data_IF_502359394527
#
_entry.id   IF_502359394527
#
_cell.length_a   1.000
_cell.length_b   1.000
_cell.length_c   1.000
_cell.angle_alpha   90.00
_cell.angle_beta   90.00
_cell.angle_gamma   90.00
#
_symmetry.space_group_name_H-M   'P 1'
#
loop_
_entity.id
_entity.type
_entity.pdbx_description
1 polymer ?
#
# COMPACT_ATOMS: atom_id res chain seq x y z
N UNK A 1 -53.60 -8.63 22.95
CA UNK A 1 -52.36 -8.30 23.01
C UNK A 1 -50.78 -9.25 22.27
N UNK A 2 -50.90 -9.08 21.14
CA UNK A 2 -50.34 -9.15 19.90
C UNK A 2 -49.01 -8.69 20.15
N UNK A 3 -47.93 -9.24 20.87
CA UNK A 3 -46.59 -9.05 20.88
C UNK A 3 -45.91 -9.15 19.68
N UNK A 4 -45.81 -7.63 19.06
CA UNK A 4 -44.86 -7.48 18.25
C UNK A 4 -43.72 -8.11 18.34
N UNK A 5 -42.83 -9.15 17.82
CA UNK A 5 -41.83 -9.31 17.89
C UNK A 5 -41.27 -8.64 16.94
N UNK A 6 -40.53 -7.54 17.34
CA UNK A 6 -39.07 -7.06 16.51
C UNK A 6 -38.07 -7.99 16.43
N UNK A 7 -38.18 -9.19 15.64
CA UNK A 7 -36.58 -9.54 15.12
C UNK A 7 -35.51 -8.66 14.69
N UNK A 8 -34.64 -7.99 15.48
CA UNK A 8 -33.36 -7.69 15.05
C UNK A 8 -32.99 -8.26 14.04
N UNK A 9 -32.97 -7.97 12.78
CA UNK A 9 -32.26 -9.00 11.83
C UNK A 9 -30.95 -8.79 11.86
N UNK A 10 -29.82 -9.41 12.82
CA UNK A 10 -28.47 -8.70 12.34
C UNK A 10 -28.43 -9.22 10.66
N UNK A 11 -27.51 -8.44 10.44
CA UNK A 11 -26.94 -8.33 9.38
C UNK A 11 -26.04 -9.34 8.63
N UNK A 12 -25.87 -10.54 7.46
CA UNK A 12 -25.42 -11.36 6.93
C UNK A 12 -23.86 -10.85 6.66
N UNK A 13 -23.22 -11.81 7.00
CA UNK A 13 -21.27 -11.55 6.99
C UNK A 13 -21.47 -10.80 5.42
N UNK A 14 -21.98 -11.26 4.12
CA UNK A 14 -22.14 -10.76 2.93
C UNK A 14 -22.44 -9.24 2.98
N UNK A 15 -23.50 -8.73 3.80
CA UNK A 15 -23.99 -7.48 3.90
C UNK A 15 -23.13 -6.33 4.59
N UNK A 16 -22.21 -6.94 5.68
CA UNK A 16 -20.87 -6.35 5.78
C UNK A 16 -20.13 -6.13 4.89
N UNK A 17 -19.91 -7.02 4.22
CA UNK A 17 -19.06 -7.17 2.68
C UNK A 17 -19.16 -5.77 1.69
N UNK A 18 -21.06 -6.10 1.99
CA UNK A 18 -21.04 -4.59 1.26
C UNK A 18 -21.16 -3.01 1.93
N UNK A 19 -21.26 -3.24 2.80
CA UNK A 19 -21.20 -2.16 3.98
C UNK A 19 -19.67 -1.80 3.90
N UNK A 20 -18.31 -2.65 3.79
CA UNK A 20 -16.90 -2.18 3.79
C UNK A 20 -16.43 -1.27 2.28
N UNK A 21 -16.96 -2.17 1.77
CA UNK A 21 -17.26 -1.04 0.16
C UNK A 21 -17.82 0.07 -0.02
N UNK A 22 -19.17 0.20 0.88
CA UNK A 22 -19.30 1.84 0.86
C UNK A 22 -18.75 2.87 1.08
N UNK A 23 -18.47 4.61 0.42
CA UNK A 23 -17.32 5.10 0.73
C UNK A 23 -18.04 5.77 1.80
N UNK A 24 -18.63 5.65 2.85
CA UNK A 24 -19.05 6.04 4.13
C UNK A 24 -18.68 6.17 4.88
N UNK A 25 -18.29 4.67 5.01
CA UNK A 25 -17.25 3.57 6.32
C UNK A 25 -15.64 3.51 5.62
N UNK A 26 -14.91 4.87 4.81
CA UNK A 26 -13.83 4.71 5.03
C UNK A 26 -12.78 5.64 5.69
N UNK A 27 -13.57 6.13 6.50
CA UNK A 27 -12.82 6.95 7.50
C UNK A 27 -12.70 6.05 8.64
N UNK A 28 -13.69 5.45 8.81
CA UNK A 28 -13.43 4.27 9.97
C UNK A 28 -14.14 2.83 9.72
N UNK A 29 -12.96 1.94 8.98
CA UNK A 29 -14.05 0.38 8.57
C UNK A 29 -13.56 -0.75 9.53
N UNK A 30 -13.52 -0.17 10.80
CA UNK A 30 -12.84 -0.99 11.61
C UNK A 30 -13.92 -1.83 12.47
N UNK A 31 -15.18 -1.33 12.80
CA UNK A 31 -16.51 -1.65 13.42
C UNK A 31 -16.46 -2.71 12.20
N UNK A 32 -16.89 -2.52 10.74
CA UNK A 32 -17.57 -3.68 9.75
C UNK A 32 -16.48 -4.76 9.93
N UNK A 33 -14.55 -4.14 9.88
CA UNK A 33 -14.02 -5.11 9.57
C UNK A 33 -14.07 -6.21 10.98
N UNK A 34 -14.22 -5.69 11.74
CA UNK A 34 -14.39 -6.80 12.93
C UNK A 34 -15.67 -7.41 13.14
N UNK A 35 -16.60 -7.65 12.39
CA UNK A 35 -17.76 -8.15 12.33
C UNK A 35 -17.51 -9.08 11.02
N UNK A 36 -16.60 -9.00 10.19
CA UNK A 36 -16.32 -9.69 8.83
C UNK A 36 -15.36 -10.63 9.85
N UNK A 37 -14.01 -10.16 10.41
CA UNK A 37 -13.48 -11.23 10.97
C UNK A 37 -14.14 -12.10 11.67
N UNK A 38 -14.73 -12.23 12.92
CA UNK A 38 -15.59 -12.95 13.70
C UNK A 38 -16.44 -13.83 13.18
N UNK A 39 -17.01 -13.28 12.49
CA UNK A 39 -17.63 -14.21 10.84
C UNK A 39 -16.90 -14.85 10.03
N UNK A 40 -15.77 -14.75 9.76
CA UNK A 40 -14.71 -15.35 8.88
C UNK A 40 -14.69 -17.12 9.44
N UNK A 41 -14.40 -17.88 8.30
CA UNK A 41 -14.99 -18.12 6.80
C UNK A 41 -16.17 -17.64 6.54
N UNK A 42 -16.35 -16.86 5.24
CA UNK A 42 -17.69 -16.66 4.83
C UNK A 42 -17.33 -16.69 3.54
N UNK A 43 -18.59 -16.93 2.55
CA UNK A 43 -19.30 -17.05 1.19
C UNK A 43 -19.66 -16.01 0.96
N UNK A 44 -19.27 -14.76 -0.12
CA UNK A 44 -19.88 -13.81 -0.97
C UNK A 44 -20.58 -14.23 -2.21
N UNK A 45 -20.53 -13.37 -3.02
CA UNK A 45 -20.87 -13.53 -4.49
C UNK A 45 -21.89 -14.53 -4.87
N UNK A 46 -22.55 -15.19 -4.18
CA UNK A 46 -23.68 -16.46 -4.59
C UNK A 46 -22.76 -18.05 -4.49
N UNK A 47 -21.47 -17.41 -3.69
CA UNK A 47 -20.80 -18.57 -3.24
C UNK A 47 -19.14 -18.50 -4.37
N UNK A 48 -19.03 -17.20 -5.16
CA UNK A 48 -17.90 -17.54 -5.84
C UNK A 48 -16.42 -16.72 -5.39
N UNK A 49 -16.96 -15.89 -4.20
CA UNK A 49 -15.74 -15.41 -3.32
C UNK A 49 -16.12 -16.07 -1.91
N UNK A 50 -14.49 -16.42 -1.45
CA UNK A 50 -14.62 -16.96 -0.33
C UNK A 50 -13.87 -15.40 0.88
N UNK A 51 -14.13 -14.92 1.88
CA UNK A 51 -13.66 -14.00 2.69
C UNK A 51 -13.25 -14.54 3.89
N UNK A 52 -11.88 -14.15 3.77
CA UNK A 52 -11.12 -14.78 5.03
C UNK A 52 -10.99 -13.55 5.87
N UNK A 53 -11.17 -13.26 7.45
CA UNK A 53 -10.34 -12.23 7.97
C UNK A 53 -9.50 -11.96 9.34
N UNK A 54 -9.64 -13.64 10.20
CA UNK A 54 -8.63 -14.14 11.04
C UNK A 54 -6.83 -13.92 10.75
N UNK A 55 -6.19 -13.24 11.23
CA UNK A 55 -4.80 -13.80 11.05
C UNK A 55 -4.16 -15.18 10.32
N UNK A 56 -4.28 -15.61 11.09
CA UNK A 56 -3.66 -17.19 10.74
C UNK A 56 -4.43 -17.90 9.64
N UNK A 57 -5.43 -17.19 9.38
CA UNK A 57 -6.53 -18.06 7.62
C UNK A 57 -5.40 -17.12 6.56
N UNK A 58 -5.66 -16.15 6.80
CA UNK A 58 -4.72 -14.81 6.06
C UNK A 58 -3.56 -15.23 5.55
N UNK A 59 -2.42 -15.64 6.38
CA UNK A 59 -1.22 -15.70 6.79
C UNK A 59 -0.91 -17.05 6.01
N UNK A 60 -1.75 -18.37 6.43
CA UNK A 60 -1.57 -19.71 5.49
C UNK A 60 -1.54 -19.30 4.54
N UNK A 61 -2.94 -18.57 3.93
CA UNK A 61 -3.30 -18.57 2.30
C UNK A 61 -2.05 -17.72 1.97
N UNK A 62 -1.53 -16.39 2.19
CA UNK A 62 -0.69 -15.83 1.82
C UNK A 62 0.78 -16.26 1.26
N UNK A 63 1.14 -17.46 2.30
CA UNK A 63 2.28 -18.26 2.12
C UNK A 63 2.16 -19.71 1.37
N UNK A 64 1.11 -20.01 1.46
CA UNK A 64 0.37 -21.08 0.36
C UNK A 64 1.49 -20.96 -1.14
N UNK A 65 1.88 -21.62 -1.46
CA UNK A 65 2.50 -22.18 -2.99
C UNK A 65 1.37 -22.46 -3.73
N UNK A 66 -0.10 -23.20 -3.17
CA UNK A 66 -1.09 -23.51 -3.73
C UNK A 66 -2.20 -22.20 -4.15
N UNK A 67 -1.60 -21.13 -3.49
CA UNK A 67 -2.51 -19.80 -3.80
C UNK A 67 -1.68 -18.96 -5.05
N UNK A 68 -2.45 -18.88 -5.54
CA UNK A 68 -2.39 -17.54 -6.82
C UNK A 68 -2.56 -16.37 -6.75
N UNK A 69 -0.89 -15.62 -7.26
CA UNK A 69 -1.50 -14.19 -7.45
C UNK A 69 -1.84 -13.55 -8.63
N UNK A 70 -2.00 -14.36 -9.58
CA UNK A 70 -2.41 -14.58 -11.25
C UNK A 70 -3.46 -14.22 -11.24
N UNK A 71 -4.22 -13.03 -11.84
CA UNK A 71 -5.22 -12.84 -11.99
C UNK A 71 -6.00 -13.24 -13.12
N UNK A 72 -5.41 -13.84 -14.21
CA UNK A 72 -6.04 -14.41 -15.12
C UNK A 72 -6.34 -16.17 -14.67
N UNK A 73 -5.70 -16.51 -13.52
CA UNK A 73 -6.61 -17.78 -12.93
C UNK A 73 -7.86 -17.29 -11.60
N UNK A 74 -8.53 -16.04 -11.68
CA UNK A 74 -9.40 -15.93 -11.23
C UNK A 74 -10.94 -16.17 -11.95
N UNK A 75 -11.75 -15.97 -11.10
CA UNK A 75 -12.95 -16.57 -11.90
C UNK A 75 -14.28 -14.96 -11.65
N UNK A 76 -13.84 -14.51 -10.92
CA UNK A 76 -14.81 -13.12 -10.65
C UNK A 76 -13.67 -11.85 -11.50
N UNK A 77 -12.37 -11.55 -11.68
CA UNK A 77 -11.57 -10.53 -12.53
C UNK A 77 -12.11 -10.87 -14.00
N UNK A 78 -12.22 -9.62 -14.92
CA UNK A 78 -12.54 -9.60 -16.19
C UNK A 78 -11.12 -9.88 -16.69
N UNK A 79 -11.18 -10.82 -18.14
CA UNK A 79 -10.24 -11.46 -18.90
C UNK A 79 -9.37 -10.21 -19.58
N UNK A 80 -9.70 -8.90 -20.03
CA UNK A 80 -9.35 -8.10 -20.74
C UNK A 80 -8.69 -7.18 -19.75
N UNK A 81 -8.37 -6.83 -18.48
CA UNK A 81 -7.53 -6.71 -17.41
C UNK A 81 -6.85 -7.49 -17.22
N UNK A 82 -6.49 -8.53 -17.75
CA UNK A 82 -5.59 -9.87 -17.58
C UNK A 82 -4.00 -10.10 -18.39
N UNK A 83 -4.31 -9.60 -19.84
CA UNK A 83 -3.64 -9.66 -20.90
C UNK A 83 -2.66 -8.53 -20.91
N UNK A 84 -2.96 -7.24 -20.29
CA UNK A 84 -1.54 -6.34 -19.94
C UNK A 84 -1.17 -6.20 -18.89
N UNK A 85 -0.69 -7.34 -18.07
CA UNK A 85 0.06 -7.65 -16.64
C UNK A 85 0.51 -8.65 -17.08
N UNK A 86 0.60 -9.65 -17.61
CA UNK A 86 1.40 -10.64 -17.86
C UNK A 86 2.72 -10.35 -17.53
N UNK A 87 3.21 -8.95 -17.80
CA UNK A 87 4.69 -9.01 -17.62
C UNK A 87 5.13 -7.94 -16.16
N UNK A 88 3.87 -7.95 -15.17
CA UNK A 88 4.34 -7.54 -14.19
C UNK A 88 3.88 -8.24 -12.87
N UNK A 89 5.26 -7.97 -12.00
CA UNK A 89 5.89 -9.42 -11.22
C UNK A 89 4.62 -9.32 -10.20
N UNK A 90 3.81 -8.76 -9.91
CA UNK A 90 2.74 -8.36 -8.69
C UNK A 90 1.84 -9.84 -9.22
N UNK A 91 1.36 -9.71 -9.83
CA UNK A 91 0.56 -10.65 -11.05
C UNK A 91 1.01 -12.10 -11.57
N UNK A 92 2.31 -12.82 -11.11
CA UNK A 92 3.02 -13.39 -12.31
C UNK A 92 3.03 -14.64 -10.55
N UNK A 93 2.91 -16.19 -10.90
CA UNK A 93 3.05 -17.30 -10.12
C UNK A 93 4.81 -17.68 -10.36
N UNK A 94 5.09 -18.30 -9.48
CA UNK A 94 6.29 -18.97 -9.69
C UNK A 94 5.97 -20.50 -10.93
N UNK A 95 7.28 -20.54 -11.45
CA UNK A 95 8.43 -19.69 -11.91
C UNK A 95 8.92 -18.79 -12.46
N UNK A 96 7.72 -17.98 -13.05
CA UNK A 96 7.98 -16.38 -13.59
C UNK A 96 8.56 -15.45 -12.49
N UNK A 97 7.51 -15.48 -11.95
CA UNK A 97 7.58 -14.71 -10.49
C UNK A 97 8.59 -14.74 -9.55
N UNK A 98 9.29 -15.93 -9.81
CA UNK A 98 10.51 -15.96 -8.86
C UNK A 98 11.66 -15.53 -9.69
N UNK A 99 11.80 -15.42 -11.10
CA UNK A 99 12.83 -15.51 -11.82
C UNK A 99 13.01 -13.85 -12.08
N UNK A 100 11.29 -12.92 -12.17
CA UNK A 100 11.83 -11.72 -12.32
C UNK A 100 12.38 -10.76 -11.00
N UNK A 101 11.77 -11.50 -9.99
CA UNK A 101 11.85 -10.95 -8.35
C UNK A 101 13.19 -11.03 -7.71
N UNK A 102 13.74 -12.01 -8.47
CA UNK A 102 15.64 -12.50 -8.44
C UNK A 102 16.32 -11.26 -8.88
N UNK A 103 15.97 -11.00 -10.21
CA UNK A 103 16.73 -9.80 -10.85
C UNK A 103 16.00 -9.18 -10.63
N UNK A 104 14.95 -7.96 -10.21
CA UNK A 104 14.69 -6.85 -9.20
C UNK A 104 15.13 -6.96 -7.57
N UNK A 105 15.10 -7.85 -7.38
CA UNK A 105 16.00 -7.95 -5.61
C UNK A 105 17.26 -7.12 -5.91
N UNK A 106 18.04 -7.94 -6.86
CA UNK A 106 19.55 -7.66 -7.08
C UNK A 106 19.78 -5.86 -7.15
N UNK A 107 18.91 -5.53 -7.79
CA UNK A 107 18.92 -4.05 -7.36
C UNK A 107 18.57 -3.18 -6.73
N UNK A 108 17.65 -3.86 -6.32
CA UNK A 108 16.99 -3.36 -4.62
C UNK A 108 17.14 -3.98 -3.59
N UNK A 109 18.90 -3.76 -3.44
CA UNK A 109 19.28 -3.98 -1.82
C UNK A 109 19.02 -3.23 -0.48
N UNK A 110 18.54 -4.01 0.80
CA UNK A 110 19.32 -3.23 1.83
C UNK A 110 19.89 -2.48 1.88
N UNK A 111 20.83 -2.54 1.27
CA UNK A 111 22.46 -1.32 1.66
C UNK A 111 22.06 -0.30 0.54
N UNK A 112 21.53 -0.68 -0.39
CA UNK A 112 20.90 0.47 -1.59
C UNK A 112 20.09 1.68 -0.85
N UNK A 113 18.68 0.63 -0.15
CA UNK A 113 17.68 1.47 0.69
C UNK A 113 18.39 2.49 1.79
N UNK A 114 19.80 1.36 2.63
CA UNK A 114 20.47 2.09 4.06
C UNK A 114 21.38 3.63 3.11
N UNK A 115 21.71 3.49 1.52
CA UNK A 115 22.58 4.78 1.50
C UNK A 115 21.89 5.65 0.83
N UNK A 116 20.19 5.67 0.70
CA UNK A 116 19.63 6.59 0.14
C UNK A 116 18.78 7.40 1.69
N UNK A 117 19.37 7.14 2.64
CA UNK A 117 18.91 7.50 3.70
C UNK A 117 19.10 9.63 3.63
N UNK A 118 20.26 9.59 3.52
CA UNK A 118 20.92 11.03 3.52
C UNK A 118 19.93 12.11 2.94
N UNK A 119 19.78 11.24 1.91
CA UNK A 119 19.16 11.48 0.30
C UNK A 119 17.60 11.79 0.22
N UNK A 120 16.66 11.15 1.05
CA UNK A 120 15.40 10.88 2.19
C UNK A 120 15.19 12.26 3.05
N UNK A 121 16.50 12.46 3.80
CA UNK A 121 16.27 13.25 4.22
C UNK A 121 16.31 14.75 4.33
N UNK A 122 16.82 15.32 3.38
CA UNK A 122 17.16 16.44 2.43
C UNK A 122 15.88 16.69 1.86
N UNK A 123 15.56 15.20 1.07
CA UNK A 123 13.92 16.01 0.31
C UNK A 123 12.64 15.57 1.47
N UNK A 124 12.57 15.11 2.70
CA UNK A 124 11.81 15.25 3.38
C UNK A 124 12.01 16.96 4.07
N UNK A 125 13.52 17.03 4.37
CA UNK A 125 13.73 18.86 5.19
C UNK A 125 13.05 20.07 4.16
N UNK A 126 13.11 19.50 2.95
CA UNK A 126 12.91 20.73 2.04
C UNK A 126 11.11 20.54 1.77
N UNK A 127 10.58 19.51 2.13
CA UNK A 127 9.07 19.38 1.82
C UNK A 127 8.42 20.12 3.20
N UNK A 128 8.99 19.94 4.38
CA UNK A 128 8.67 21.07 5.52
C UNK A 128 9.10 22.16 5.29
N UNK A 129 10.14 23.00 4.86
CA UNK A 129 9.94 23.81 4.39
C UNK A 129 9.14 24.44 3.35
N UNK A 130 8.10 23.66 2.40
CA UNK A 130 6.93 23.90 1.51
C UNK A 130 6.04 23.86 2.57
N UNK A 131 6.11 23.07 3.61
CA UNK A 131 4.64 23.42 4.52
C UNK A 131 5.00 24.63 5.14
N UNK A 132 6.08 25.19 5.51
CA UNK A 132 5.94 26.39 6.10
C UNK A 132 5.87 27.58 5.08
N UNK A 133 6.39 27.54 3.55
CA UNK A 133 5.62 28.30 2.88
C UNK A 133 4.28 28.33 2.31
N UNK A 134 3.24 27.21 2.74
CA UNK A 134 2.22 27.28 1.86
C UNK A 134 1.40 27.86 3.59
N UNK A 135 2.16 27.78 4.70
CA UNK A 135 1.19 29.03 5.26
C UNK A 135 0.00 27.92 6.29
N UNK A 136 -0.59 28.33 7.56
CA UNK A 136 -1.33 27.64 8.04
C UNK A 136 -3.06 27.60 7.96
N UNK A 137 -3.61 27.27 8.00
CA UNK A 137 -3.87 25.68 7.40
C UNK A 137 -3.30 24.90 6.48
N UNK A 138 -2.75 24.04 5.53
CA UNK A 138 -2.01 23.44 4.96
C UNK A 138 -3.15 22.18 4.59
N UNK A 139 -2.78 21.66 3.44
CA UNK A 139 -3.18 20.41 3.03
C UNK A 139 -2.37 19.48 3.23
N UNK A 140 -1.89 18.84 4.05
CA UNK A 140 -1.13 17.73 4.32
C UNK A 140 -0.35 16.48 3.04
N UNK A 141 -1.87 15.97 2.37
CA UNK A 141 -1.39 15.17 1.56
C UNK A 141 -0.62 15.67 -0.05
N UNK A 142 -0.98 16.49 -0.23
CA UNK A 142 -1.13 17.37 -1.14
C UNK A 142 0.82 18.05 -1.07
N UNK A 143 1.18 18.79 0.04
CA UNK A 143 2.02 19.61 -0.15
C UNK A 143 2.92 18.43 0.74
N UNK A 144 3.12 17.64 1.38
CA UNK A 144 4.04 16.97 1.93
C UNK A 144 3.94 15.25 2.19
N UNK A 145 2.87 14.77 1.96
CA UNK A 145 2.63 13.13 2.15
C UNK A 145 2.86 12.40 0.85
N UNK A 146 2.25 13.03 -0.39
CA UNK A 146 2.56 12.38 -1.70
C UNK A 146 3.50 12.97 -2.09
N UNK A 147 4.32 14.22 -2.26
CA UNK A 147 5.37 14.55 -2.72
C UNK A 147 6.79 13.65 -1.97
N UNK A 148 6.53 12.83 -0.88
CA UNK A 148 7.50 12.63 -0.36
C UNK A 148 8.09 11.34 -1.40
N UNK A 149 7.11 10.14 -1.39
CA UNK A 149 7.80 9.01 -2.02
C UNK A 149 8.00 8.97 -3.81
N UNK A 150 7.26 10.44 -4.22
CA UNK A 150 7.41 10.54 -5.66
C UNK A 150 8.73 10.65 -5.93
N UNK A 151 8.91 11.91 -5.20
CA UNK A 151 10.84 11.98 -5.32
C UNK A 151 11.53 11.62 -4.96
N UNK A 152 11.55 10.29 -3.92
CA UNK A 152 12.21 9.61 -3.44
C UNK A 152 12.40 8.21 -4.97
N UNK A 153 11.34 8.12 -5.78
CA UNK A 153 11.04 7.08 -6.38
C UNK A 153 11.91 7.50 -7.55
N UNK A 154 11.58 8.87 -8.09
CA UNK A 154 12.29 9.42 -9.04
C UNK A 154 13.51 9.70 -8.95
N UNK A 155 14.24 9.80 -8.15
CA UNK A 155 16.22 10.29 -7.86
C UNK A 155 16.38 8.97 -7.98
N UNK A 156 15.71 7.72 -7.17
CA UNK A 156 16.19 6.50 -7.37
C UNK A 156 16.16 6.03 -8.69
N UNK A 157 15.53 6.19 -9.34
CA UNK A 157 15.06 6.18 -11.03
C UNK A 157 16.20 7.07 -11.84
N UNK A 158 16.73 8.23 -11.21
CA UNK A 158 17.26 9.23 -12.37
C UNK A 158 16.49 10.17 -12.88
N UNK A 159 15.42 10.01 -12.60
CA UNK A 159 14.20 11.28 -13.03
C UNK A 159 15.09 13.01 -12.63
N UNK A 160 14.99 13.81 -13.77
CA UNK A 160 15.39 15.00 -13.48
C UNK A 160 14.23 15.58 -12.43
N UNK A 161 14.29 16.91 -11.64
CA UNK A 161 13.64 17.31 -10.81
C UNK A 161 12.22 17.80 -11.60
N UNK A 162 12.38 18.41 -12.56
CA UNK A 162 11.63 19.40 -13.52
C UNK A 162 10.42 17.93 -13.48
N UNK A 163 10.81 17.14 -13.81
CA UNK A 163 9.62 16.22 -14.49
C UNK A 163 8.92 15.33 -13.11
N UNK A 164 9.78 15.57 -11.95
CA UNK A 164 8.86 14.86 -10.97
C UNK A 164 7.27 14.49 -10.65
N UNK A 165 7.00 15.97 -11.15
CA UNK A 165 5.27 16.44 -11.34
C UNK A 165 4.28 15.63 -12.08
N UNK A 166 5.26 15.56 -13.55
CA UNK A 166 4.18 14.30 -14.12
C UNK A 166 4.28 13.22 -14.14
N UNK A 167 5.64 12.53 -13.26
CA UNK A 167 5.53 11.13 -12.08
C UNK A 167 4.67 10.82 -11.23
N UNK A 168 4.21 11.92 -10.37
CA UNK A 168 2.80 11.86 -9.83
C UNK A 168 1.65 11.85 -10.40
N UNK A 169 1.74 12.15 -11.46
CA UNK A 169 0.71 12.38 -12.35
C UNK A 169 0.24 10.62 -13.09
N UNK A 170 1.30 10.71 -13.43
CA UNK A 170 1.64 9.11 -14.40
C UNK A 170 1.16 7.89 -12.92
N UNK A 171 1.54 8.15 -11.71
CA UNK A 171 1.42 6.78 -10.54
C UNK A 171 0.10 6.92 -10.24
N UNK A 172 -0.70 8.15 -10.72
CA UNK A 172 -2.04 8.00 -9.87
C UNK A 172 -2.86 7.24 -10.90
N UNK A 173 -2.26 7.16 -12.04
CA UNK A 173 -3.20 7.06 -13.61
C UNK A 173 -2.83 5.47 -14.29
N UNK A 174 -1.53 4.97 -13.32
CA UNK A 174 -1.05 3.73 -13.34
C UNK A 174 -1.47 3.13 -12.50
N UNK A 175 -1.28 3.59 -11.00
CA UNK A 175 -2.67 3.10 -9.97
C UNK A 175 -3.67 2.43 -9.95
N UNK A 176 -4.50 3.26 -10.50
CA UNK A 176 -5.84 2.84 -11.14
C UNK A 176 -6.17 1.12 -11.35
N UNK A 177 -4.83 0.61 -12.55
CA UNK A 177 -4.54 -1.03 -12.51
C UNK A 177 -4.76 -1.73 -11.50
N UNK A 178 -4.03 -1.07 -10.39
CA UNK A 178 -4.53 -2.24 -8.98
C UNK A 178 -5.25 -2.21 -8.42
N UNK A 179 -6.42 -1.82 -8.68
CA UNK A 179 -7.62 -1.74 -7.61
C UNK A 179 -8.93 -2.08 -8.93
N UNK A 180 -9.65 -3.31 -8.37
CA UNK A 180 -10.19 -4.22 -9.02
C UNK A 180 -11.57 -3.38 -9.49
N UNK A 181 -12.05 -2.83 -8.30
CA UNK A 181 -13.30 -2.09 -8.65
C UNK A 181 -13.01 -0.50 -9.26
N UNK A 182 -12.13 0.12 -9.68
CA UNK A 182 -11.74 0.96 -10.71
C UNK A 182 -11.51 0.06 -11.75
N UNK A 183 -10.64 -0.97 -11.92
CA UNK A 183 -10.89 -2.04 -12.90
C UNK A 183 -12.20 -2.11 -13.69
N UNK A 184 -13.13 -2.02 -12.81
CA UNK A 184 -14.97 -3.00 -13.10
C UNK A 184 -15.37 -1.69 -13.56
N UNK A 185 -14.81 -0.54 -13.10
CA UNK A 185 -15.91 0.81 -13.75
C UNK A 185 -15.44 1.26 -14.86
N UNK A 186 -14.23 0.80 -15.51
CA UNK A 186 -13.53 1.49 -16.48
C UNK A 186 -14.79 2.01 -17.85
N UNK A 187 -14.05 3.22 -18.15
CA UNK A 187 -15.01 4.15 -19.10
C UNK A 187 -13.97 3.82 -20.49
N UNK A 188 -14.68 4.08 -21.94
CA UNK A 188 -13.33 4.80 -22.88
C UNK A 188 -12.68 5.62 -22.91
N UNK A 189 -13.24 6.93 -22.04
CA UNK A 189 -11.93 7.34 -21.47
C UNK A 189 -11.10 7.56 -21.04
N UNK A 190 -11.50 6.54 -19.66
CA UNK A 190 -10.48 6.43 -18.71
C UNK A 190 -9.40 5.35 -19.36
N UNK A 191 -9.68 4.14 -20.36
CA UNK A 191 -8.86 3.28 -21.10
C UNK A 191 -8.04 4.08 -21.88
N UNK A 192 -8.49 4.83 -22.46
CA UNK A 192 -7.76 5.61 -22.93
C UNK A 192 -6.51 6.72 -22.91
N UNK A 193 -7.05 7.66 -21.16
CA UNK A 193 -6.01 7.69 -20.31
C UNK A 193 -4.99 7.17 -20.12
N UNK A 194 -5.34 5.82 -19.67
CA UNK A 194 -4.40 4.83 -19.09
C UNK A 194 -3.13 4.20 -19.94
N UNK A 195 -3.95 4.29 -21.69
CA UNK A 195 -2.92 3.91 -22.62
C UNK A 195 -2.33 4.65 -22.89
N UNK A 196 -2.36 6.27 -23.06
CA UNK A 196 -1.60 6.85 -23.30
C UNK A 196 -0.57 7.25 -22.44
N UNK A 197 -0.97 7.68 -20.92
CA UNK A 197 -0.04 7.56 -19.78
C UNK A 197 1.22 6.19 -20.11
N UNK A 198 0.32 5.48 -20.50
CA UNK A 198 1.50 3.69 -20.16
C UNK A 198 1.99 3.80 -21.53
N UNK A 199 2.01 4.69 -22.43
CA UNK A 199 2.83 4.99 -23.44
C UNK A 199 3.92 5.99 -23.69
N UNK A 200 3.24 6.85 -22.98
CA UNK A 200 4.15 8.18 -22.46
C UNK A 200 5.10 7.82 -21.48
N UNK A 201 5.09 7.23 -20.31
CA UNK A 201 6.09 6.81 -19.15
C UNK A 201 7.00 5.54 -20.07
N UNK A 202 6.56 4.67 -20.54
CA UNK A 202 7.07 3.75 -21.37
C UNK A 202 8.27 4.65 -22.26
N UNK A 203 7.71 5.27 -23.03
CA UNK A 203 8.53 6.49 -24.03
C UNK A 203 9.83 7.12 -23.64
N UNK A 204 9.29 7.78 -22.15
CA UNK A 204 10.44 8.30 -21.42
C UNK A 204 11.30 7.92 -20.76
N UNK A 205 11.35 6.16 -20.32
CA UNK A 205 12.47 5.55 -20.15
C UNK A 205 13.05 5.09 -20.94
N UNK A 206 12.31 4.97 -22.27
CA UNK A 206 13.10 4.21 -23.33
C UNK A 206 14.28 5.61 -23.87
N UNK A 207 13.93 6.83 -23.91
CA UNK A 207 14.63 8.41 -24.29
C UNK A 207 15.97 8.16 -22.88
N UNK A 208 15.68 8.52 -21.83
CA UNK A 208 16.25 8.30 -20.75
C UNK A 208 17.70 6.92 -20.47
N UNK A 209 17.08 6.20 -20.89
CA UNK A 209 18.20 4.95 -21.02
C UNK A 209 19.32 5.54 -22.23
N UNK A 210 18.69 5.65 -23.70
CA UNK A 210 19.19 5.64 -24.80
C UNK A 210 20.16 7.02 -24.64
N UNK A 211 19.70 8.10 -23.70
CA UNK A 211 20.62 9.01 -23.47
C UNK A 211 21.62 8.70 -22.07
N UNK A 212 21.36 7.54 -21.86
CA UNK A 212 23.10 7.09 -20.90
C UNK A 212 21.90 7.86 -19.68
N UNK A 213 20.83 8.25 -19.28
CA UNK A 213 20.91 8.08 -17.70
C UNK A 213 20.44 6.72 -17.08
N UNK A 214 20.68 5.48 -17.72
CA UNK A 214 21.25 4.44 -16.99
C UNK A 214 22.61 3.54 -16.91
N UNK A 215 23.39 5.04 -16.46
CA UNK A 215 24.88 4.81 -16.64
C UNK A 215 24.85 4.98 -15.14
N UNK A 216 25.81 4.48 -14.35
CA UNK A 216 26.56 4.92 -12.87
C UNK A 216 25.49 3.80 -11.83
N UNK A 217 25.15 4.14 -10.67
CA UNK A 217 25.09 3.35 -9.33
C UNK A 217 23.98 3.56 -9.09
N UNK A 218 23.16 3.89 -9.45
CA UNK A 218 21.19 3.81 -9.38
C UNK A 218 20.62 3.08 -9.73
N UNK A 219 19.67 2.92 -9.20
CA UNK A 219 18.55 1.82 -9.50
C UNK A 219 18.14 1.28 -10.86
N UNK A 220 17.97 2.27 -11.54
CA UNK A 220 17.32 2.12 -13.08
C UNK A 220 18.87 1.32 -13.87
N UNK A 221 20.21 2.07 -13.76
CA UNK A 221 21.56 1.30 -13.96
C UNK A 221 21.53 -0.32 -13.99
N UNK A 222 21.21 -0.44 -12.33
CA UNK A 222 20.86 -1.59 -11.45
C UNK A 222 19.98 -2.88 -12.54
N UNK A 223 19.16 -1.95 -12.72
CA UNK A 223 17.48 -2.79 -13.20
C UNK A 223 17.99 -3.17 -14.87
N UNK A 224 18.95 -2.59 -15.72
CA UNK A 224 18.83 -2.49 -17.15
C UNK A 224 20.46 -3.47 -16.85
N UNK A 225 21.10 -3.76 -15.53
CA UNK A 225 22.30 -3.99 -15.86
C UNK A 225 22.08 -5.61 -14.50
N UNK A 226 20.51 -5.90 -14.53
CA UNK A 226 20.39 -7.48 -14.05
C UNK A 226 20.42 -8.47 -14.73
N UNK A 227 21.29 -9.50 -14.10
CA UNK A 227 21.60 -10.65 -14.63
C UNK A 227 21.49 -11.44 -13.85
N UNK A 228 20.67 -12.96 -14.15
CA UNK A 228 20.80 -14.09 -12.94
C UNK A 228 20.50 -15.38 -13.98
N UNK A 229 21.58 -15.94 -13.53
CA UNK A 229 22.51 -17.49 -14.43
C UNK A 229 22.14 -17.23 -15.93
N UNK A 230 22.44 -15.76 -16.44
CA UNK A 230 22.35 -16.03 -17.82
C UNK A 230 21.29 -15.38 -18.37
N UNK A 231 20.38 -15.10 -17.03
CA UNK A 231 19.09 -14.67 -17.62
C UNK A 231 18.70 -13.26 -17.62
N UNK A 232 18.24 -11.97 -18.24
CA UNK A 232 18.28 -11.17 -17.88
C UNK A 232 16.54 -10.48 -18.24
N UNK A 233 16.22 -9.14 -17.58
CA UNK A 233 14.92 -8.59 -18.24
C UNK A 233 15.16 -7.54 -19.18
N UNK A 234 13.74 -8.49 -20.08
CA UNK A 234 13.65 -7.90 -21.76
C UNK A 234 13.47 -6.56 -21.54
N UNK A 235 13.25 -6.11 -22.37
CA UNK A 235 13.06 -4.43 -22.73
C UNK A 235 11.32 -4.73 -21.96
N UNK A 236 10.21 -4.71 -22.14
CA UNK A 236 8.61 -4.78 -22.07
C UNK A 236 9.33 -5.25 -20.40
N UNK A 237 9.78 -5.99 -19.87
CA UNK A 237 9.27 -6.71 -18.51
C UNK A 237 10.16 -5.36 -17.77
N UNK A 238 11.68 -4.74 -18.07
CA UNK A 238 12.29 -3.79 -17.54
C UNK A 238 10.94 -2.68 -17.29
N UNK A 239 10.28 -2.55 -18.51
CA UNK A 239 9.22 -0.98 -18.25
C UNK A 239 8.44 -1.37 -17.76
N UNK A 240 7.71 -2.68 -17.54
CA UNK A 240 6.75 -3.16 -16.64
C UNK A 240 7.01 -3.07 -15.20
N UNK A 241 8.65 -3.48 -14.85
CA UNK A 241 8.89 -3.39 -13.74
C UNK A 241 9.05 -1.73 -13.03
N UNK A 242 9.63 -0.90 -13.83
CA UNK A 242 9.83 0.75 -13.73
C UNK A 242 8.69 1.29 -13.45
N UNK A 243 7.26 0.82 -14.37
CA UNK A 243 5.88 1.08 -14.04
C UNK A 243 5.21 1.01 -12.49
N UNK A 244 5.65 -0.44 -12.32
CA UNK A 244 5.27 -1.26 -10.76
C UNK A 244 5.99 -0.35 -9.58
N UNK A 245 7.04 0.00 -10.03
CA UNK A 245 8.12 0.74 -8.85
C UNK A 245 6.90 2.04 -8.64
N UNK A 246 7.54 2.45 -9.32
CA UNK A 246 6.95 4.06 -9.70
C UNK A 246 5.69 4.25 -8.70
N UNK A 247 4.40 3.14 -9.64
CA UNK A 247 2.98 3.11 -8.76
C UNK A 247 2.76 2.71 -7.62
N UNK A 248 3.58 1.29 -7.34
CA UNK A 248 3.35 0.93 -6.03
C UNK A 248 4.10 1.40 -5.10
N UNK A 249 5.22 1.98 -5.17
CA UNK A 249 5.74 3.00 -4.18
C UNK A 249 5.65 4.23 -3.81
N UNK A 250 4.22 4.33 -4.12
CA UNK A 250 4.30 6.29 -4.68
C UNK A 250 2.97 6.21 -3.23
N UNK A 251 1.71 5.64 -4.11
CA UNK A 251 0.34 6.03 -2.91
C UNK A 251 0.36 5.55 -1.58
N UNK A 252 0.79 4.05 -1.63
CA UNK A 252 1.06 3.33 -0.30
C UNK A 252 1.66 4.28 0.91
N UNK A 253 3.08 4.49 0.34
CA UNK A 253 3.91 5.27 1.22
C UNK A 253 3.28 6.27 1.41
N UNK A 254 2.61 7.22 0.61
CA UNK A 254 2.08 8.64 0.76
C UNK A 254 0.60 8.41 2.26
N UNK A 255 0.22 7.16 1.32
CA UNK A 255 -1.20 7.32 2.35
C UNK A 255 -0.60 6.42 3.95
N UNK A 256 0.32 5.88 4.19
CA UNK A 256 1.45 5.24 5.35
C UNK A 256 1.75 6.84 6.64
N UNK A 257 2.32 7.81 5.41
CA UNK A 257 3.04 8.97 6.15
C UNK A 257 1.51 9.90 6.63
N UNK A 258 0.54 9.82 5.59
CA UNK A 258 -0.51 10.81 6.11
C UNK A 258 -1.51 10.09 7.38
N UNK A 259 -1.38 8.39 7.34
CA UNK A 259 -1.84 8.00 8.31
C UNK A 259 -1.44 8.26 9.34
N UNK A 260 0.29 8.11 9.41
CA UNK A 260 0.97 8.39 10.30
C UNK A 260 0.86 9.63 11.33
N UNK A 261 0.77 10.82 10.66
CA UNK A 261 0.16 12.26 10.83
C UNK A 261 -0.82 11.89 11.61
N UNK A 262 -2.09 11.65 10.99
CA UNK A 262 -3.45 11.44 11.28
C UNK A 262 -3.21 10.93 12.88
N UNK A 263 -2.80 9.53 12.77
CA UNK A 263 -3.38 8.52 14.02
C UNK A 263 -2.16 9.32 15.11
N UNK A 264 -1.28 9.97 15.03
CA UNK A 264 -0.35 10.47 15.97
C UNK A 264 -0.95 12.33 16.69
N UNK A 265 -1.67 12.90 15.63
CA UNK A 265 -2.54 14.17 16.06
C UNK A 265 -3.40 13.40 17.01
N UNK A 266 -4.47 12.44 16.64
CA UNK A 266 -5.52 11.60 17.41
C UNK A 266 -5.07 11.08 18.70
N UNK A 267 -3.79 10.72 18.99
CA UNK A 267 -3.10 9.83 20.35
C UNK A 267 -2.34 10.89 20.94
N UNK A 268 -2.78 11.87 21.14
CA UNK A 268 -1.36 13.14 21.97
C UNK A 268 -0.43 12.57 22.92
N UNK A 269 -0.84 11.63 23.49
CA UNK A 269 -0.25 10.71 24.62
C UNK A 269 0.87 10.03 23.78
N UNK A 270 0.71 9.18 22.39
CA UNK A 270 1.76 8.79 21.93
C UNK A 270 2.61 9.52 21.01
N UNK A 271 1.94 10.34 20.49
CA UNK A 271 2.73 11.52 19.81
C UNK A 271 3.90 12.38 20.57
N UNK A 272 3.36 12.73 22.40
CA UNK A 272 4.44 12.77 22.87
C UNK A 272 5.83 12.01 23.68
N UNK A 273 5.49 10.96 23.36
CA UNK A 273 6.64 9.91 23.79
C UNK A 273 7.03 9.88 22.35
N UNK A 274 7.08 10.19 20.89
CA UNK A 274 8.02 10.45 19.98
C UNK A 274 8.31 11.48 20.10
N UNK A 275 8.03 12.56 20.61
CA UNK A 275 8.68 14.00 20.99
C UNK A 275 9.88 13.91 21.78
N UNK A 276 9.38 12.98 23.02
CA UNK A 276 10.32 12.60 23.71
C UNK A 276 11.69 12.28 23.60
N UNK A 277 11.49 10.68 22.69
CA UNK A 277 12.37 9.80 22.10
C UNK A 277 12.03 9.84 20.98
N UNK A 278 12.99 10.40 19.76
CA UNK A 278 12.82 10.34 18.20
C UNK A 278 13.11 9.11 17.76
N UNK A 279 13.48 8.09 18.49
CA UNK A 279 14.07 6.84 18.07
C UNK A 279 12.90 5.74 17.91
N UNK A 280 11.89 5.76 18.52
CA UNK A 280 10.64 5.59 18.09
C UNK A 280 10.13 5.56 17.01
N UNK A 281 10.54 6.47 16.17
CA UNK A 281 10.11 7.07 14.74
C UNK A 281 9.79 5.74 13.84
N UNK A 282 10.67 4.78 14.11
CA UNK A 282 10.60 3.11 13.43
C UNK A 282 10.04 2.18 14.17
N UNK A 283 9.70 1.83 15.12
CA UNK A 283 8.46 1.40 16.49
C UNK A 283 7.38 1.91 15.97
N UNK A 284 6.64 3.01 15.34
CA UNK A 284 5.70 4.21 15.07
C UNK A 284 5.63 4.04 14.07
N UNK A 285 6.26 3.36 12.95
CA UNK A 285 5.87 3.12 11.37
C UNK A 285 5.09 1.46 11.68
N UNK A 286 5.82 0.77 11.91
CA UNK A 286 5.56 -0.72 12.43
C UNK A 286 3.94 -0.52 13.09
N UNK A 287 3.82 0.10 14.41
CA UNK A 287 2.60 0.00 14.99
C UNK A 287 1.35 0.82 13.83
N UNK A 288 1.83 1.94 13.13
CA UNK A 288 0.47 2.72 12.48
C UNK A 288 0.36 1.70 11.11
N UNK A 289 1.41 0.74 10.45
CA UNK A 289 1.47 -0.28 9.61
C UNK A 289 0.39 -1.05 9.92
N UNK A 290 -0.03 -1.82 11.28
CA UNK A 290 -0.44 -2.27 11.63
C UNK A 290 -2.06 -2.44 11.82
N UNK A 291 -1.74 -0.81 12.71
CA UNK A 291 -3.44 0.08 13.58
C UNK A 291 -3.99 0.71 11.90
N UNK A 292 -3.22 1.37 10.66
CA UNK A 292 -3.73 1.94 10.06
C UNK A 292 -3.24 1.74 8.98
N UNK A 293 -3.24 0.20 8.22
CA UNK A 293 -2.35 0.27 6.96
C UNK A 293 -3.21 0.83 5.97
N UNK A 294 -2.30 0.69 4.94
CA UNK A 294 -2.48 1.39 3.69
C UNK A 294 -3.60 0.46 2.17
N UNK A 295 -2.81 -0.58 2.69
CA UNK A 295 -3.30 -1.94 2.00
C UNK A 295 -4.45 -2.53 3.07
N UNK A 296 -5.76 -2.79 2.70
CA UNK A 296 -6.95 -2.64 3.09
C UNK A 296 -6.90 -4.47 3.32
N UNK A 297 -7.01 -4.89 1.70
CA UNK A 297 -7.48 -6.10 1.40
C UNK A 297 -6.36 -6.75 0.08
N UNK A 298 -6.36 -7.97 0.23
CA UNK A 298 -5.21 -9.07 -0.56
C UNK A 298 -6.41 -9.40 -1.22
N UNK A 299 -5.81 -10.37 -2.55
CA UNK A 299 -6.54 -11.07 -3.59
C UNK A 299 -5.43 -12.32 -3.70
N UNK A 300 -6.59 -13.66 -3.98
CA UNK A 300 -5.85 -15.06 -3.63
C UNK A 300 -6.60 -15.55 -4.49
N UNK A 301 -5.99 -16.80 -5.15
CA UNK A 301 -6.96 -17.85 -6.14
C UNK A 301 -6.53 -19.16 -5.40
N UNK A 302 -7.05 -20.11 -4.94
CA UNK A 302 -6.17 -21.10 -4.86
C UNK A 302 -6.67 -22.22 -5.76
N UNK A 303 -5.24 -22.86 -6.48
CA UNK A 303 -4.51 -23.51 -8.04
C UNK A 303 -5.35 -24.72 -7.64
N UNK A 304 -5.01 -25.49 -6.02
CA UNK A 304 -5.69 -26.42 -5.75
C UNK A 304 -6.37 -26.62 -3.93
N UNK A 305 -6.86 -27.44 -3.41
CA UNK A 305 -7.43 -27.27 -1.99
C UNK A 305 -5.93 -26.65 -1.04
N UNK A 306 -6.99 -25.80 -0.37
CA UNK A 306 -6.05 -25.36 0.91
C UNK A 306 -6.26 -25.75 2.32
N UNK A 307 -5.64 -26.73 2.49
CA UNK A 307 -6.12 -26.54 4.17
C UNK A 307 -6.32 -25.60 5.22
N UNK A 308 -7.24 -24.95 5.73
CA UNK A 308 -7.06 -24.47 7.07
C UNK A 308 -7.10 -25.11 8.34
N UNK A 309 -7.16 -24.78 9.84
CA UNK A 309 -7.71 -25.71 10.76
C UNK A 309 -8.73 -26.31 10.54
N UNK A 310 -9.96 -25.59 10.37
CA UNK A 310 -11.52 -25.92 10.61
C UNK A 310 -11.80 -25.73 9.26
N UNK A 311 -11.08 -25.78 8.53
CA UNK A 311 -11.56 -25.06 6.76
C UNK A 311 -10.75 -25.78 5.40
N UNK A 312 -11.37 -26.23 5.02
CA UNK A 312 -10.76 -26.30 3.43
C UNK A 312 -11.16 -25.43 2.19
N UNK A 313 -10.09 -24.50 1.75
CA UNK A 313 -10.84 -23.67 0.23
C UNK A 313 -11.17 -24.76 -0.72
N UNK A 314 -11.46 -25.20 -1.54
CA UNK A 314 -12.12 -25.08 -2.60
C UNK A 314 -10.86 -25.18 -3.76
N UNK A 315 -10.29 -25.95 -4.91
CA UNK A 315 -9.72 -25.80 -6.07
C UNK A 315 -10.48 -24.40 -6.77
N UNK A 316 -10.00 -23.97 -7.22
CA UNK A 316 -10.66 -23.01 -8.16
C UNK A 316 -11.17 -21.71 -7.20
N UNK A 317 -11.18 -21.27 -6.03
CA UNK A 317 -11.83 -20.45 -5.38
C UNK A 317 -11.32 -19.11 -5.14
N UNK A 318 -11.59 -18.18 -5.62
CA UNK A 318 -11.26 -16.71 -4.86
C UNK A 318 -11.19 -16.50 -3.89
N UNK A 319 -10.32 -15.89 -3.66
CA UNK A 319 -10.37 -15.57 -1.36
C UNK A 319 -9.91 -14.19 -1.45
N UNK A 320 -10.80 -13.90 -1.14
CA UNK A 320 -10.34 -12.17 -0.21
C UNK A 320 -9.59 -12.37 0.95
N UNK A 321 -8.62 -11.37 1.41
CA UNK A 321 -7.62 -11.39 2.62
C UNK A 321 -8.08 -9.94 3.17
N UNK A 322 -8.64 -10.25 4.35
CA UNK A 322 -8.78 -8.98 4.90
C UNK A 322 -7.77 -8.43 5.76
N UNK A 323 -6.85 -8.27 5.11
CA UNK A 323 -5.38 -7.44 5.64
C UNK A 323 -5.62 -6.63 6.90
N UNK A 324 -6.51 -5.48 7.00
CA UNK A 324 -6.72 -4.66 8.05
C UNK A 324 -7.42 -4.88 9.37
N UNK A 325 -8.27 -6.42 9.06
CA UNK A 325 -8.51 -6.96 9.65
C UNK A 325 -8.19 -7.84 10.93
N UNK A 326 -7.32 -8.92 10.00
CA UNK A 326 -6.02 -9.75 10.32
C UNK A 326 -5.25 -8.85 11.67
N UNK A 327 -4.66 -7.43 11.01
CA UNK A 327 -3.43 -6.82 11.91
C UNK A 327 -4.42 -6.59 13.21
N UNK A 328 -5.97 -6.61 13.63
CA UNK A 328 -6.35 -5.88 14.29
C UNK A 328 -6.88 -7.55 15.08
N UNK A 329 -5.89 -8.81 14.84
CA UNK A 329 -6.88 -9.91 15.63
C UNK A 329 -6.21 -9.90 17.07
N UNK A 330 -7.69 -10.18 18.05
CA UNK A 330 -7.05 -10.16 19.22
C UNK A 330 -5.99 -11.60 19.62
N UNK A 331 -6.60 -12.68 18.54
CA UNK A 331 -5.53 -14.08 18.95
C UNK A 331 -4.37 -13.97 18.78
N UNK A 332 -3.76 -12.57 17.97
CA UNK A 332 -2.51 -12.22 17.37
C UNK A 332 -2.17 -10.88 18.46
N UNK A 333 -2.43 -10.19 18.34
CA UNK A 333 -2.08 -8.41 19.15
C UNK A 333 -3.18 -8.56 20.59
N UNK A 334 -2.47 -8.09 21.76
CA UNK A 334 -2.74 -8.18 23.05
C UNK A 334 -4.04 -6.49 22.72
N UNK A 335 -4.72 -6.26 23.13
CA UNK A 335 -5.91 -5.12 22.97
C UNK A 335 -4.92 -4.29 21.51
N UNK A 336 -5.81 -5.13 20.20
CA UNK A 336 -5.76 -4.61 19.38
C UNK A 336 -5.96 -3.58 18.94
N UNK A 337 -7.07 -3.12 19.35
CA UNK A 337 -7.65 -1.50 18.91
C UNK A 337 -6.80 -0.26 20.01
N UNK A 338 -6.00 -0.76 20.77
CA UNK A 338 -5.21 -0.04 21.07
C UNK A 338 -3.92 0.66 20.52
N UNK A 339 -4.16 1.48 19.81
CA UNK A 339 -2.70 2.29 18.97
C UNK A 339 -1.72 3.00 20.01
N UNK A 340 -0.26 1.80 20.27
CA UNK A 340 1.11 1.95 20.91
C UNK A 340 2.10 2.21 20.02
N UNK A 341 3.01 3.13 20.15
CA UNK A 341 4.34 3.52 19.61
C UNK A 341 4.87 2.30 19.82
N UNK A 342 5.46 2.32 21.16
CA UNK A 342 6.04 1.19 21.43
C UNK A 342 5.82 -0.41 21.56
N UNK A 343 5.07 -0.58 20.84
CA UNK A 343 4.74 -2.39 21.11
C UNK A 343 5.45 -2.97 19.74
N UNK A 344 6.26 -2.12 18.87
CA UNK A 344 7.50 -2.76 17.86
C UNK A 344 8.44 -2.54 19.09
N UNK A 345 8.87 -2.21 20.00
CA UNK A 345 10.17 -1.49 20.60
C UNK A 345 10.57 -3.13 20.50
N UNK A 346 12.08 -3.48 20.41
CA UNK A 346 13.06 -4.28 19.86
C UNK A 346 12.33 -5.92 19.30
N UNK A 347 11.07 -5.67 19.17
CA UNK A 347 10.98 -6.56 18.16
C UNK A 347 10.43 -6.35 16.90
N UNK A 348 9.99 -7.35 15.94
CA UNK A 348 9.45 -6.99 14.83
C UNK A 348 7.88 -7.47 14.78
N UNK A 349 6.88 -7.22 14.53
CA UNK A 349 5.23 -7.05 14.56
C UNK A 349 4.73 -8.10 13.57
N UNK A 350 4.06 -9.04 13.33
CA UNK A 350 3.70 -9.87 12.66
C UNK A 350 2.51 -9.12 11.91
N UNK A 351 2.28 -8.11 11.95
CA UNK A 351 1.48 -7.67 10.62
C UNK A 351 1.57 -7.83 9.22
N UNK A 352 0.47 -7.89 8.60
CA UNK A 352 -0.10 -8.40 7.32
C UNK A 352 0.00 -7.43 6.26
N UNK A 353 0.45 -6.16 6.69
CA UNK A 353 0.57 -4.89 5.15
C UNK A 353 1.62 -4.52 4.26
N UNK A 354 2.83 -5.55 4.48
CA UNK A 354 3.43 -5.89 3.28
C UNK A 354 3.21 -7.39 3.12
N UNK A 355 2.06 -7.59 2.96
CA UNK A 355 1.77 -9.28 2.70
C UNK A 355 3.08 -10.12 3.00
N UNK A 356 2.72 -11.77 2.92
CA UNK A 356 3.76 -12.04 3.48
C UNK A 356 3.87 -13.44 2.10
N UNK A 357 5.06 -14.03 2.49
CA UNK A 357 5.23 -15.62 1.41
C UNK A 357 6.25 -15.14 0.65
N UNK A 358 6.06 -15.57 -1.04
CA UNK A 358 6.75 -14.80 -2.21
C UNK A 358 6.03 -13.71 -2.51
N UNK A 359 5.05 -13.75 -2.50
CA UNK A 359 5.01 -12.32 -2.41
C UNK A 359 5.28 -10.82 -1.40
N UNK A 360 5.59 -11.13 -0.60
CA UNK A 360 6.19 -10.03 0.55
C UNK A 360 6.26 -8.83 -0.17
N UNK A 361 5.91 -7.77 -0.05
CA UNK A 361 6.12 -6.50 -0.61
C UNK A 361 7.64 -6.34 -0.49
N UNK A 362 8.32 -5.89 -2.02
CA UNK A 362 9.87 -5.46 -2.07
C UNK A 362 10.35 -4.27 -1.40
N UNK A 363 9.44 -3.14 -1.45
CA UNK A 363 9.85 -2.18 -0.82
C UNK A 363 9.63 -1.87 0.21
N UNK A 364 9.36 -2.68 1.04
CA UNK A 364 8.83 -2.44 2.88
C UNK A 364 10.15 -2.06 3.36
N UNK A 365 11.44 -1.89 3.79
CA UNK A 365 12.62 -1.22 4.29
C UNK A 365 12.05 0.08 3.26
N UNK A 366 12.38 0.40 2.32
CA UNK A 366 11.99 1.48 2.26
C UNK A 366 10.84 2.46 2.39
N UNK A 367 9.61 1.96 2.28
CA UNK A 367 8.56 2.29 2.78
C UNK A 367 8.79 2.97 4.55
N UNK A 368 9.16 2.23 4.99
CA UNK A 368 9.15 2.21 6.28
C UNK A 368 10.26 3.34 6.91
N UNK A 369 11.50 3.58 5.69
CA UNK A 369 12.51 4.70 5.79
C UNK A 369 11.96 6.26 5.78
N UNK A 370 11.13 5.89 4.76
CA UNK A 370 10.40 6.99 4.03
C UNK A 370 9.33 7.43 5.24
N UNK A 371 8.84 6.73 5.80
CA UNK A 371 7.87 7.46 6.35
C UNK A 371 8.27 7.51 8.27
N UNK A 372 9.35 6.79 8.51
CA UNK A 372 9.77 7.44 9.32
C UNK A 372 10.97 8.64 9.85
N UNK A 373 11.32 8.97 8.68
CA UNK A 373 12.02 9.96 8.33
C UNK A 373 11.03 10.67 7.63
N UNK A 374 10.02 10.87 7.42
CA UNK A 374 8.79 11.97 7.27
C UNK A 374 8.23 12.14 8.64
N UNK A 375 7.56 11.20 9.46
CA UNK A 375 7.15 11.61 10.95
C UNK A 375 8.36 12.41 11.66
N UNK A 376 9.12 11.59 11.74
CA UNK A 376 10.25 12.30 12.61
C UNK A 376 10.70 14.03 12.00
N UNK A 377 10.88 14.00 11.16
CA UNK A 377 11.01 15.81 10.46
C UNK A 377 9.98 16.42 10.66
N UNK A 378 8.38 15.78 10.28
CA UNK A 378 7.13 16.34 11.01
C UNK A 378 7.25 17.06 11.84
N UNK A 379 7.31 16.18 12.96
CA UNK A 379 6.86 16.20 14.43
C UNK A 379 7.69 16.79 15.27
N UNK A 380 9.13 16.82 14.49
CA UNK A 380 10.09 18.04 15.25
C UNK A 380 10.32 19.00 14.93
N UNK A 381 9.63 19.44 13.67
CA UNK A 381 9.97 20.87 13.36
C UNK A 381 7.79 21.75 13.15
N UNK A 382 7.18 21.32 13.22
CA UNK A 382 5.97 21.78 13.04
C UNK A 382 5.29 21.97 14.30
N UNK A 383 5.15 22.86 14.62
CA UNK A 383 4.94 23.42 16.12
C UNK A 383 2.76 23.63 16.22
N UNK A 384 2.61 22.90 17.27
CA UNK A 384 1.26 22.88 17.56
C UNK A 384 0.63 22.32 16.49
N UNK A 385 0.57 21.26 16.05
CA UNK A 385 -0.15 20.71 14.57
C UNK A 385 -1.77 20.08 15.17
N UNK A 386 -2.62 20.61 14.66
CA UNK A 386 -4.10 20.22 14.57
C UNK A 386 -4.55 19.97 13.35
N UNK A 387 -5.18 18.56 13.42
CA UNK A 387 -6.07 17.99 12.39
C UNK A 387 -7.37 19.34 11.93
N UNK A 388 -7.94 20.36 11.34
CA UNK A 388 -8.89 21.28 11.31
C UNK A 388 -10.15 20.50 9.99
N UNK A 389 -9.62 19.63 9.55
CA UNK A 389 -10.91 18.95 8.34
C UNK A 389 -11.95 18.11 9.28
N UNK A 390 -13.29 18.83 9.15
CA UNK A 390 -14.53 18.30 9.82
C UNK A 390 -14.23 17.08 9.90
N UNK A 391 -14.52 16.98 8.20
CA UNK A 391 -14.88 15.51 7.74
C UNK A 391 -13.89 15.12 6.67
N UNK A 392 -13.01 14.03 7.17
CA UNK A 392 -12.27 13.65 6.09
C UNK A 392 -12.70 12.83 5.47
N UNK A 393 -12.34 13.23 3.57
CA UNK A 393 -12.59 12.82 2.52
C UNK A 393 -11.36 11.53 2.41
N UNK A 394 -11.70 10.71 2.06
CA UNK A 394 -10.47 9.32 1.72
C UNK A 394 -10.88 9.05 -0.35
N UNK A 395 -9.77 8.58 -0.87
CA UNK A 395 -9.57 8.30 -2.21
C UNK A 395 -10.71 7.16 -2.20
N UNK A 396 -10.96 7.13 -3.57
CA UNK A 396 -12.02 6.16 -3.98
C UNK A 396 -11.85 4.65 -4.02
N UNK A 397 -10.38 4.62 -3.68
CA UNK A 397 -9.61 3.45 -3.84
C UNK A 397 -10.71 1.93 -3.05
N UNK A 398 -10.57 0.91 -2.95
CA UNK A 398 -10.78 -0.30 -2.67
C UNK A 398 -9.65 -1.10 -1.57
N UNK A 399 -8.67 -1.41 -2.35
CA UNK A 399 -7.71 -1.80 -1.62
C UNK A 399 -6.85 -0.62 -0.88
N UNK A 400 -6.69 0.75 -1.36
CA UNK A 400 -5.84 1.51 -0.65
C UNK A 400 -6.60 2.20 0.01
N UNK A 401 -6.25 2.16 1.19
CA UNK A 401 -7.25 3.51 2.20
C UNK A 401 -5.77 4.87 2.66
N UNK A 402 -6.57 5.79 2.04
CA UNK A 402 -5.52 7.15 2.48
C UNK A 402 -6.33 7.78 2.47
N UNK A 403 -6.64 9.27 3.25
CA UNK A 403 -6.97 10.49 3.11
C UNK A 403 -6.70 11.24 1.51
N UNK A 404 -8.00 11.38 1.42
CA UNK A 404 -7.42 12.50 -0.28
C UNK A 404 -7.24 13.86 0.39
N UNK A 405 -7.99 14.61 0.94
CA UNK A 405 -7.38 15.53 1.83
C UNK A 405 -7.19 15.69 3.56
N UNK A 406 -6.35 16.51 3.64
CA UNK A 406 -6.36 16.68 4.97
C UNK A 406 -5.26 17.91 5.77
N UNK A 407 -6.62 18.94 6.04
CA UNK A 407 -5.57 20.18 6.16
C UNK A 407 -5.19 20.29 8.26
N UNK A 408 -3.85 20.78 8.02
CA UNK A 408 -3.56 21.02 9.32
C UNK A 408 -3.25 22.31 9.57
N UNK A 409 -3.77 22.86 10.81
CA UNK A 409 -3.32 24.09 11.11
C UNK A 409 -1.71 23.97 12.45
N UNK A 410 -1.00 24.38 12.42
CA UNK A 410 -0.36 24.98 12.87
C UNK A 410 0.63 26.07 13.53
N UNK A 411 1.46 26.17 14.50
CA UNK A 411 1.63 27.62 15.13
C UNK A 411 2.67 28.39 14.03
N UNK A 412 3.82 27.32 14.09
CA UNK A 412 5.11 27.88 13.12
C UNK A 412 5.59 26.37 12.88
N UNK A 413 6.95 26.92 12.13
CA UNK A 413 7.51 25.82 11.26
C UNK A 413 8.89 26.00 11.79
N UNK A 414 10.10 25.10 12.58
CA UNK A 414 11.68 25.66 13.07
C UNK A 414 12.44 25.33 11.48
#
# INVERSE_FOLDING_TARGET
>A
MTETTTASTARSPEEHLITFFDPANRPDPYPVLHLMRAGSPFYAMDGALLVLGRHKDVETVLRSPLASADRGNSRILSTDAVESRKEVMTFLDPPDHTRLRGLVTQAFTPRMVQSLEGRIKEIVDDLVDQVARAGSPVDIPSVFSYPVPVRVICEMLGVPAEDHKIFGTWSTVLGRALDPLMAANRTPEIDKEDTETRAAFYQYFRDLIASGGARGEGLLARLVQAEEQGDRLSEKELLATLALLVMAGHETTANLISHGILTLLRHPDQLALLREDPSLAFPAVEEILRFEPSVQILHRMAKEPIELDDFEIPAGMDVLLLAAAANRDPEVFDDPDRFDITRASGRRLDHLSFSSGVHRCLGANLGKLEAALALQAFFSRVEDPQVVTESLEYRPHVILRGPERMRVSFSGVR
#
